data_IF_390593348028
#
_entry.id   IF_390593348028
#
_cell.length_a   1.000
_cell.length_b   1.000
_cell.length_c   1.000
_cell.angle_alpha   90.00
_cell.angle_beta   90.00
_cell.angle_gamma   90.00
#
_symmetry.space_group_name_H-M   'P 1'
#
loop_
_entity.id
_entity.type
_entity.pdbx_description
1 polymer ?
#
# COMPACT_ATOMS: atom_id res chain seq x y z
N UNK A 1 -9.11 -15.39 12.14
CA UNK A 1 -7.23 -15.39 12.73
C UNK A 1 -7.18 -14.97 13.97
N UNK A 2 -6.08 -16.20 14.64
CA UNK A 2 -5.99 -16.13 15.96
C UNK A 2 -4.17 -15.93 16.14
N UNK A 3 -3.63 -14.99 16.58
CA UNK A 3 -2.18 -15.30 17.07
C UNK A 3 -1.84 -15.10 18.90
N UNK A 4 -1.47 -16.35 18.85
CA UNK A 4 -1.54 -17.30 19.82
C UNK A 4 0.32 -17.59 20.32
N UNK A 5 1.36 -17.48 19.52
CA UNK A 5 2.59 -17.80 19.96
C UNK A 5 3.33 -17.06 19.31
N UNK A 6 4.37 -16.10 19.97
CA UNK A 6 5.31 -15.25 19.61
C UNK A 6 6.49 -16.27 18.99
N UNK A 7 7.76 -15.73 18.36
CA UNK A 7 8.83 -16.67 17.56
C UNK A 7 9.91 -16.46 18.66
N UNK A 8 10.15 -18.07 18.47
CA UNK A 8 11.38 -18.70 18.65
C UNK A 8 12.41 -17.52 18.89
N UNK A 9 12.69 -17.50 17.90
CA UNK A 9 14.25 -16.58 16.97
C UNK A 9 13.95 -15.93 15.91
N UNK A 10 13.84 -14.49 16.43
CA UNK A 10 13.40 -13.26 15.29
C UNK A 10 14.22 -12.86 14.54
N UNK A 11 15.84 -13.23 14.43
CA UNK A 11 16.48 -13.02 12.94
C UNK A 11 15.91 -14.58 11.67
N UNK A 12 15.71 -15.76 12.36
CA UNK A 12 14.94 -16.75 11.61
C UNK A 12 13.58 -16.65 11.01
N UNK A 13 12.94 -15.89 12.08
CA UNK A 13 11.19 -16.40 11.64
C UNK A 13 10.94 -14.98 11.14
N UNK A 14 11.25 -13.67 11.79
CA UNK A 14 11.06 -12.78 11.22
C UNK A 14 11.62 -11.34 10.25
N UNK A 15 12.83 -11.94 10.48
CA UNK A 15 13.74 -10.91 9.58
C UNK A 15 13.86 -11.48 8.38
N UNK A 16 13.81 -12.98 8.13
CA UNK A 16 14.06 -13.80 7.27
C UNK A 16 12.47 -13.98 6.62
N UNK A 17 11.05 -13.66 6.80
CA UNK A 17 9.85 -13.91 6.44
C UNK A 17 10.12 -13.38 5.34
N UNK A 18 8.87 -14.09 4.27
CA UNK A 18 8.93 -13.55 2.94
C UNK A 18 7.75 -13.54 2.14
N UNK A 19 7.22 -12.57 2.41
CA UNK A 19 5.51 -11.88 1.72
C UNK A 19 5.85 -12.08 0.32
N UNK A 20 4.73 -12.30 -0.24
CA UNK A 20 4.94 -11.83 -1.82
C UNK A 20 3.20 -11.77 -2.13
N UNK A 21 2.44 -11.37 -2.98
CA UNK A 21 1.53 -11.25 -3.71
C UNK A 21 1.43 -12.45 -4.73
N UNK A 22 2.67 -12.87 -5.07
CA UNK A 22 2.52 -13.83 -6.26
C UNK A 22 2.73 -15.35 -5.69
N UNK A 23 2.89 -15.56 -4.01
CA UNK A 23 2.47 -16.90 -3.52
C UNK A 23 1.25 -17.20 -3.32
N UNK A 24 0.45 -17.80 -4.88
CA UNK A 24 -0.94 -18.10 -5.03
C UNK A 24 -1.39 -19.06 -4.95
N UNK A 25 -2.73 -19.90 -4.53
CA UNK A 25 -3.24 -20.90 -4.43
C UNK A 25 -4.18 -21.03 -5.51
N UNK A 26 -4.38 -22.11 -5.90
CA UNK A 26 -5.54 -22.73 -7.14
C UNK A 26 -6.93 -22.26 -6.45
N UNK A 27 -7.50 -21.29 -7.28
CA UNK A 27 -8.91 -20.89 -7.28
C UNK A 27 -8.37 -19.16 -7.06
N UNK A 28 -7.64 -18.89 -6.76
CA UNK A 28 -6.93 -17.06 -6.99
C UNK A 28 -6.42 -16.18 -7.84
N UNK A 29 -6.82 -15.26 -8.03
CA UNK A 29 -6.39 -14.82 -9.09
C UNK A 29 -5.85 -13.33 -8.97
N UNK A 30 -4.93 -12.78 -9.49
CA UNK A 30 -5.03 -11.19 -9.49
C UNK A 30 -5.54 -10.36 -10.59
N UNK A 31 -6.55 -9.38 -9.65
CA UNK A 31 -7.49 -8.07 -10.59
C UNK A 31 -5.98 -7.71 -11.50
N UNK A 32 -7.11 -6.82 -12.38
CA UNK A 32 -5.83 -5.15 -13.25
C UNK A 32 -5.94 -4.03 -12.56
N UNK A 33 -5.98 -4.42 -11.31
CA UNK A 33 -5.07 -3.42 -10.32
C UNK A 33 -3.65 -2.73 -11.08
N UNK A 34 -3.24 -2.00 -11.57
CA UNK A 34 -2.29 -1.29 -12.29
C UNK A 34 -1.26 -1.69 -10.84
N UNK A 35 -1.16 -1.53 -9.33
CA UNK A 35 -0.05 -1.37 -8.57
C UNK A 35 0.33 -2.88 -8.31
N UNK A 36 -1.75 -3.69 -7.92
CA UNK A 36 -1.42 -5.01 -7.90
C UNK A 36 -0.04 -5.74 -8.41
N UNK A 37 -0.85 -6.10 -9.65
CA UNK A 37 0.14 -5.87 -11.16
C UNK A 37 1.73 -6.16 -10.94
N UNK A 38 1.96 -4.62 -10.28
CA UNK A 38 3.55 -4.50 -10.05
C UNK A 38 4.41 -5.23 -9.04
N UNK A 39 3.60 -5.06 -7.79
CA UNK A 39 3.75 -6.20 -6.47
C UNK A 39 3.64 -7.74 -6.44
N UNK A 40 2.85 -8.14 -8.17
CA UNK A 40 2.97 -9.95 -8.16
C UNK A 40 4.53 -9.54 -7.89
N UNK A 41 5.48 -8.88 -8.69
CA UNK A 41 6.71 -9.42 -9.23
C UNK A 41 7.72 -8.50 -8.10
N UNK A 42 7.85 -7.11 -7.81
CA UNK A 42 8.98 -6.84 -7.16
C UNK A 42 9.50 -7.23 -5.49
N UNK A 43 8.22 -7.86 -4.95
CA UNK A 43 8.15 -8.82 -3.67
C UNK A 43 8.87 -10.02 -3.70
N UNK A 44 8.81 -10.69 -4.50
CA UNK A 44 10.03 -11.98 -5.34
C UNK A 44 10.90 -11.43 -5.82
N UNK A 45 11.18 -10.60 -6.60
CA UNK A 45 12.53 -10.12 -6.68
C UNK A 45 13.39 -9.40 -5.60
N UNK A 46 12.99 -8.74 -5.22
CA UNK A 46 13.89 -7.73 -3.98
C UNK A 46 13.75 -9.12 -3.03
N UNK A 47 13.24 -9.96 -2.38
CA UNK A 47 13.78 -11.42 -1.50
C UNK A 47 14.81 -12.29 -2.33
N UNK A 48 14.74 -12.32 -3.46
CA UNK A 48 16.19 -13.36 -4.35
C UNK A 48 16.78 -12.13 -3.68
N UNK A 49 17.36 -10.89 -3.88
CA UNK A 49 18.05 -9.90 -3.77
C UNK A 49 18.56 -10.25 -2.05
N UNK A 50 17.58 -10.05 -1.65
CA UNK A 50 17.58 -10.39 -0.32
C UNK A 50 18.21 -11.21 0.97
N UNK A 51 17.75 -11.94 0.50
CA UNK A 51 17.90 -14.15 1.17
C UNK A 51 18.65 -14.44 0.69
N UNK A 52 18.55 -14.59 -0.60
CA UNK A 52 19.69 -15.26 -1.94
C UNK A 52 18.14 -16.08 -2.72
N UNK A 53 18.66 -16.82 -3.74
CA UNK A 53 17.69 -17.25 -5.19
C UNK A 53 16.82 -18.65 -3.89
N UNK A 54 17.32 -19.04 -2.98
CA UNK A 54 17.14 -20.34 -1.94
C UNK A 54 15.87 -19.89 -1.18
N UNK A 55 15.51 -18.39 -1.09
CA UNK A 55 14.67 -17.82 -0.05
C UNK A 55 13.50 -19.23 0.61
N UNK A 56 12.89 -19.59 -0.47
CA UNK A 56 11.87 -20.19 -0.38
C UNK A 56 11.88 -21.39 0.62
N UNK A 57 12.98 -22.40 0.75
CA UNK A 57 13.94 -23.19 1.10
C UNK A 57 14.37 -22.78 3.24
N UNK A 58 14.33 -21.58 3.26
CA UNK A 58 14.66 -20.99 4.69
C UNK A 58 12.96 -21.70 5.50
N UNK A 59 13.53 -21.97 6.64
CA UNK A 59 12.23 -23.06 7.22
C UNK A 59 11.02 -22.27 7.37
N UNK A 60 10.84 -21.12 7.97
CA UNK A 60 9.69 -20.12 8.05
C UNK A 60 8.99 -19.76 6.55
N UNK A 61 9.82 -19.64 5.86
CA UNK A 61 8.82 -19.49 3.66
C UNK A 61 8.57 -21.08 3.63
N UNK A 62 9.17 -22.30 4.21
CA UNK A 62 8.92 -23.12 3.15
C UNK A 62 7.61 -23.63 3.37
N UNK A 63 7.02 -23.81 1.89
CA UNK A 63 5.94 -24.55 1.82
C UNK A 63 6.10 -25.70 1.61
N UNK A 64 4.91 -26.77 1.91
CA UNK A 64 5.51 -28.08 2.00
C UNK A 64 4.96 -28.53 0.47
N UNK A 65 5.84 -29.42 0.43
CA UNK A 65 5.46 -30.07 -1.41
C UNK A 65 6.15 -28.68 -2.52
N UNK A 66 6.37 -27.96 -2.32
CA UNK A 66 6.74 -26.41 -3.00
C UNK A 66 7.82 -27.12 -4.23
N UNK A 67 7.68 -26.76 -5.49
CA UNK A 67 8.72 -26.59 -6.56
C UNK A 67 8.60 -26.02 -7.61
N UNK A 68 9.10 -25.32 -8.26
CA UNK A 68 9.27 -24.08 -8.84
C UNK A 68 7.98 -24.24 -10.19
N UNK A 69 7.71 -25.99 -10.57
CA UNK A 69 7.16 -26.39 -11.61
C UNK A 69 5.39 -26.71 -11.08
N UNK A 70 5.09 -26.60 -9.52
CA UNK A 70 4.06 -26.12 -8.97
C UNK A 70 3.30 -24.76 -8.68
N UNK A 71 4.56 -23.99 -8.80
CA UNK A 71 4.03 -22.58 -9.30
C UNK A 71 2.26 -22.49 -9.73
N UNK A 72 1.42 -21.88 -8.83
CA UNK A 72 -0.02 -21.87 -9.61
C UNK A 72 0.16 -20.10 -10.38
N UNK A 73 0.10 -20.13 -11.30
CA UNK A 73 -0.01 -18.60 -12.18
C UNK A 73 -1.21 -17.95 -11.57
N UNK A 74 -1.84 -16.95 -12.25
CA UNK A 74 -2.78 -16.08 -12.10
C UNK A 74 -4.05 -16.85 -12.86
N UNK A 75 -4.37 -17.37 -13.00
CA UNK A 75 -5.48 -18.58 -13.59
C UNK A 75 -5.23 -18.72 -15.31
N UNK A 76 -5.96 -18.78 -15.58
CA UNK A 76 -6.02 -19.42 -17.25
C UNK A 76 -6.40 -18.00 -18.05
N UNK A 77 -5.96 -16.30 -17.18
CA UNK A 77 -6.52 -15.24 -17.28
C UNK A 77 -7.96 -14.95 -18.24
N UNK A 78 -8.16 -13.33 -18.23
CA UNK A 78 -9.58 -12.91 -19.02
C UNK A 78 -8.70 -12.47 -20.25
N UNK A 79 -10.19 -12.34 -20.59
CA UNK A 79 -10.19 -11.32 -22.68
C UNK A 79 -9.83 -10.59 -22.00
N UNK A 80 -9.17 -9.66 -22.88
CA UNK A 80 -8.71 -8.45 -23.19
C UNK A 80 -8.67 -7.97 -24.06
N UNK A 81 -8.91 -6.58 -24.54
CA UNK A 81 -8.85 -6.19 -25.64
C UNK A 81 -8.60 -4.53 -25.50
N UNK A 82 -7.73 -4.05 -26.44
CA UNK A 82 -7.07 -2.44 -26.11
C UNK A 82 -5.90 -2.42 -27.21
N UNK A 83 -5.16 -1.49 -26.69
CA UNK A 83 -4.20 -0.83 -27.43
C UNK A 83 -2.94 -1.20 -25.97
N UNK A 84 -1.92 -1.21 -26.97
CA UNK A 84 -0.60 -1.53 -25.64
C UNK A 84 -0.20 0.06 -25.46
N UNK A 85 -0.55 1.07 -24.02
CA UNK A 85 -0.49 2.19 -23.89
C UNK A 85 -0.06 2.18 -21.93
N UNK A 86 0.49 3.11 -21.89
CA UNK A 86 1.04 4.04 -20.83
C UNK A 86 -0.36 4.71 -20.43
N UNK A 87 -0.97 4.91 -20.03
CA UNK A 87 -2.27 5.98 -19.79
C UNK A 87 -2.34 5.68 -18.40
N UNK A 88 -2.83 7.00 -17.70
CA UNK A 88 -4.18 7.28 -15.95
C UNK A 88 -5.27 6.16 -16.28
N UNK A 89 -5.78 6.08 -15.27
CA UNK A 89 -7.12 5.44 -15.97
C UNK A 89 -8.36 6.48 -16.07
N UNK A 90 -9.19 6.06 -16.70
CA UNK A 90 -9.97 6.90 -17.62
C UNK A 90 -10.65 8.31 -16.53
N UNK A 91 -11.28 7.61 -15.44
CA UNK A 91 -11.80 8.44 -14.36
C UNK A 91 -11.65 8.73 -12.95
N UNK A 92 -10.09 9.05 -12.68
CA UNK A 92 -9.69 8.79 -11.38
C UNK A 92 -10.65 9.73 -10.40
N UNK A 93 -11.03 9.79 -9.10
CA UNK A 93 -11.87 10.33 -8.15
C UNK A 93 -10.77 10.59 -6.91
N UNK A 94 -10.04 11.44 -6.74
CA UNK A 94 -8.86 11.75 -6.04
C UNK A 94 -9.07 11.95 -4.73
N UNK A 95 -10.64 12.56 -4.54
CA UNK A 95 -10.86 13.46 -3.77
C UNK A 95 -12.45 12.94 -2.88
N UNK A 96 -13.25 12.53 -3.42
CA UNK A 96 -14.33 12.07 -2.39
C UNK A 96 -14.34 11.33 -1.43
N UNK A 97 -13.29 10.44 -1.19
CA UNK A 97 -13.56 9.40 -0.98
C UNK A 97 -12.91 10.22 0.63
N UNK A 98 -11.41 10.48 0.42
CA UNK A 98 -10.97 11.65 1.55
C UNK A 98 -11.72 12.24 2.31
N UNK A 99 -12.52 12.74 1.58
CA UNK A 99 -13.61 14.00 2.04
C UNK A 99 -14.68 13.23 3.19
N UNK A 100 -15.31 12.20 2.31
CA UNK A 100 -16.00 11.31 2.97
C UNK A 100 -15.09 10.89 4.53
N UNK A 101 -14.27 10.08 4.30
CA UNK A 101 -13.15 9.96 5.49
C UNK A 101 -13.31 10.85 6.66
N UNK A 102 -12.73 12.24 6.22
CA UNK A 102 -12.62 12.90 7.20
C UNK A 102 -13.41 13.37 7.53
N UNK A 103 -14.80 13.38 7.10
CA UNK A 103 -16.28 14.02 7.76
C UNK A 103 -16.60 12.69 9.04
N UNK A 104 -16.56 11.53 8.70
CA UNK A 104 -16.83 10.55 9.35
C UNK A 104 -16.22 10.15 11.06
N UNK A 105 -14.90 10.98 10.88
CA UNK A 105 -14.00 10.87 11.88
C UNK A 105 -14.63 11.48 13.20
N UNK A 106 -15.03 11.02 14.41
CA UNK A 106 -15.35 11.86 15.77
C UNK A 106 -14.23 13.27 15.98
N UNK A 107 -14.78 14.48 16.48
CA UNK A 107 -14.06 15.30 16.76
C UNK A 107 -13.20 15.49 16.83
N UNK A 108 -12.51 14.54 17.87
CA UNK A 108 -10.98 14.59 18.35
C UNK A 108 -10.22 13.26 17.46
N UNK A 109 -10.52 12.92 16.51
CA UNK A 109 -10.09 12.21 15.57
C UNK A 109 -9.63 13.20 14.05
N UNK A 110 -11.01 14.44 13.64
CA UNK A 110 -10.73 15.09 12.87
C UNK A 110 -9.51 16.22 13.73
N UNK A 111 -9.54 16.31 14.93
CA UNK A 111 -8.48 17.30 15.77
C UNK A 111 -6.91 16.50 15.62
N UNK A 112 -6.57 15.35 15.89
CA UNK A 112 -5.99 14.77 15.57
C UNK A 112 -4.72 14.80 14.54
N UNK A 113 -5.95 14.47 13.33
CA UNK A 113 -5.23 14.03 11.75
C UNK A 113 -4.80 15.80 11.52
N UNK A 114 -5.28 17.24 12.05
CA UNK A 114 -4.80 18.15 11.29
C UNK A 114 -3.88 18.57 12.00
N UNK A 115 -4.00 18.66 13.55
CA UNK A 115 -2.50 18.50 14.55
C UNK A 115 -1.14 17.46 13.84
N UNK A 116 -1.69 16.61 13.13
CA UNK A 116 -0.40 15.79 12.50
C UNK A 116 -0.28 16.38 10.91
N UNK A 117 -0.99 16.61 10.40
CA UNK A 117 -0.47 17.03 9.40
C UNK A 117 -0.17 18.33 9.35
N UNK A 118 -0.41 19.28 10.29
CA UNK A 118 0.45 20.84 10.22
C UNK A 118 1.97 20.10 10.60
N UNK A 119 2.35 19.51 11.69
CA UNK A 119 3.24 19.26 12.05
C UNK A 119 4.36 18.68 11.06
N UNK A 120 3.53 17.53 10.06
CA UNK A 120 4.61 17.24 9.17
C UNK A 120 4.79 18.54 8.22
N UNK A 121 3.83 19.41 8.19
CA UNK A 121 3.68 20.45 6.84
C UNK A 121 4.61 21.69 7.56
N UNK A 122 4.59 21.75 8.33
CA UNK A 122 5.19 23.11 8.79
C UNK A 122 6.07 23.67 8.49
N UNK A 123 7.19 22.43 8.21
CA UNK A 123 8.10 23.04 7.48
C UNK A 123 9.26 22.83 6.16
N UNK A 124 7.86 22.08 5.52
CA UNK A 124 8.02 22.51 4.07
C UNK A 124 8.16 23.66 3.23
N UNK A 125 8.66 23.54 2.61
CA UNK A 125 8.79 24.52 1.37
C UNK A 125 7.22 25.43 1.33
N UNK A 126 6.96 26.59 1.18
CA UNK A 126 5.80 26.77 0.93
C UNK A 126 4.33 27.01 -0.12
N UNK A 127 5.79 26.30 -1.49
CA UNK A 127 5.04 25.66 -2.42
C UNK A 127 4.46 24.88 -2.50
N UNK A 128 5.01 23.37 -1.92
CA UNK A 128 4.49 22.25 -1.32
C UNK A 128 3.57 22.41 -0.20
N UNK A 129 3.35 23.60 0.76
CA UNK A 129 2.23 23.61 1.72
C UNK A 129 0.80 24.15 0.89
N UNK A 130 1.15 25.02 -0.50
CA UNK A 130 -0.14 25.59 -1.18
C UNK A 130 -0.40 24.44 -1.81
N UNK A 131 0.40 23.23 -2.51
CA UNK A 131 -0.29 22.40 -2.89
C UNK A 131 -0.97 21.16 -2.37
N UNK A 132 -0.47 20.94 -1.39
CA UNK A 132 -1.08 20.06 -0.21
C UNK A 132 -2.17 20.62 0.41
N UNK A 133 -2.46 21.79 0.68
CA UNK A 133 -3.18 22.79 0.94
C UNK A 133 -4.59 22.89 0.03
N UNK A 134 -4.27 22.72 -1.39
CA UNK A 134 -4.70 22.83 -2.42
C UNK A 134 -5.68 21.38 -2.57
N UNK A 135 -4.71 20.12 -2.34
CA UNK A 135 -5.50 19.15 -2.45
C UNK A 135 -6.50 18.73 -1.46
N UNK A 136 -6.44 19.32 -0.12
CA UNK A 136 -7.30 18.97 1.05
C UNK A 136 -8.31 20.06 0.60
N UNK A 137 -8.22 20.99 -0.28
CA UNK A 137 -9.23 21.73 -0.30
C UNK A 137 -10.27 21.62 -1.22
N UNK A 138 -10.10 20.97 -2.26
CA UNK A 138 -10.57 19.78 -3.20
C UNK A 138 -11.30 18.64 -2.36
N UNK A 139 -11.07 17.83 -1.12
CA UNK A 139 -11.22 16.92 -0.48
C UNK A 139 -12.40 17.45 0.44
N UNK A 140 -11.89 18.60 1.44
CA UNK A 140 -12.91 19.30 1.99
C UNK A 140 -12.35 20.25 2.77
N UNK A 141 -13.47 21.54 2.34
CA UNK A 141 -12.86 23.05 2.27
C UNK A 141 -12.78 23.49 4.49
N UNK A 142 -13.30 22.39 5.13
CA UNK A 142 -13.25 22.50 6.58
C UNK A 142 -11.83 21.92 6.81
N UNK A 143 -11.63 21.03 6.61
CA UNK A 143 -9.99 20.35 6.49
C UNK A 143 -8.93 21.35 6.43
N UNK A 144 -8.96 21.75 4.87
CA UNK A 144 -7.80 22.36 4.57
C UNK A 144 -7.61 23.77 5.11
N UNK A 145 -9.07 24.66 5.35
CA UNK A 145 -8.63 26.00 6.61
C UNK A 145 -8.20 25.69 8.07
N UNK A 146 -8.34 24.44 8.56
CA UNK A 146 -7.81 23.99 9.74
C UNK A 146 -6.14 23.91 9.89
N UNK A 147 -5.55 23.02 8.63
CA UNK A 147 -4.80 23.15 8.42
C UNK A 147 -3.93 23.99 8.19
N UNK A 148 -4.37 25.24 7.24
CA UNK A 148 -4.05 26.44 6.98
C UNK A 148 -3.48 27.36 8.20
N UNK A 149 -4.71 27.53 9.23
CA UNK A 149 -4.97 28.32 10.60
C UNK A 149 -3.53 27.23 11.20
N UNK A 150 -3.66 26.02 11.80
CA UNK A 150 -2.52 25.20 12.29
C UNK A 150 -1.07 26.02 11.97
N UNK A 151 -1.13 25.83 10.70
CA UNK A 151 0.40 26.25 10.00
C UNK A 151 1.11 27.65 10.23
N UNK A 152 0.16 28.48 10.35
CA UNK A 152 0.26 29.85 10.78
C UNK A 152 0.52 30.11 12.42
N UNK A 153 0.24 29.21 12.98
CA UNK A 153 0.02 29.19 14.68
C UNK A 153 1.90 29.13 15.03
N UNK A 154 2.68 28.23 13.97
CA UNK A 154 3.85 27.83 13.98
C UNK A 154 4.47 28.80 13.64
#
# INVERSE_FOLDING_TARGET
MVLNRNPENYAEQVEKLAFAPANLVEGLEFSDDKMLQGRAFVYSDAQRHRLGPDFRNIPINKQQNFSPKSMVSSGNGRYVAGEIMRSEIEEPDDFTQAGEKYESLSTLGKKNLVENIVSGLVHAKGETQNIVLRHLQMASPALAKRVWNGIKTF
#
